data_IF_668228419837
#
_entry.id   IF_668228419837
#
_cell.length_a   1.000
_cell.length_b   1.000
_cell.length_c   1.000
_cell.angle_alpha   90.00
_cell.angle_beta   90.00
_cell.angle_gamma   90.00
#
_symmetry.space_group_name_H-M   'P 1'
#
loop_
_entity.id
_entity.type
_entity.pdbx_description
1 polymer ?
#
# COMPACT_ATOMS: atom_id res chain seq x y z
N UNK A 1 42.25 28.67 -17.90
CA UNK A 1 42.14 27.85 -16.91
C UNK A 1 41.37 28.55 -15.40
N UNK A 2 40.21 29.16 -15.78
CA UNK A 2 39.08 29.61 -14.50
C UNK A 2 39.08 29.11 -13.35
N UNK A 3 40.23 29.62 -12.48
CA UNK A 3 39.96 28.65 -10.88
C UNK A 3 38.76 28.94 -10.63
N UNK A 4 38.00 28.24 -10.15
CA UNK A 4 36.21 28.88 -9.72
C UNK A 4 36.45 28.24 -8.32
N UNK A 5 36.84 29.36 -7.91
CA UNK A 5 36.59 29.44 -6.10
C UNK A 5 35.96 28.92 -5.41
N UNK A 6 35.97 27.65 -4.81
CA UNK A 6 34.86 27.10 -3.80
C UNK A 6 34.24 27.67 -2.83
N UNK A 7 33.38 28.22 -2.70
CA UNK A 7 32.31 28.82 -1.49
C UNK A 7 32.56 28.25 -0.52
N UNK A 8 33.21 28.60 0.79
CA UNK A 8 33.24 28.63 2.25
C UNK A 8 31.97 28.29 2.70
N UNK A 9 30.98 28.83 1.92
CA UNK A 9 29.75 28.71 2.68
C UNK A 9 28.59 28.16 1.78
N UNK A 10 27.93 26.87 2.54
CA UNK A 10 27.44 25.66 1.75
C UNK A 10 26.14 26.99 1.01
N UNK A 11 25.45 26.79 -0.14
CA UNK A 11 24.09 27.34 -0.49
C UNK A 11 22.93 27.54 0.09
N UNK A 12 22.80 26.41 0.93
CA UNK A 12 22.37 26.53 2.24
C UNK A 12 22.58 25.59 3.84
N UNK A 13 22.17 26.52 4.36
CA UNK A 13 22.11 25.90 5.48
C UNK A 13 21.30 24.92 6.51
N UNK A 14 22.49 23.72 6.62
CA UNK A 14 21.62 22.21 7.34
C UNK A 14 21.16 22.22 8.62
N UNK A 15 19.41 22.29 8.57
CA UNK A 15 18.96 22.32 9.93
C UNK A 15 19.43 21.14 10.65
N UNK A 16 19.48 21.16 12.16
CA UNK A 16 19.39 19.38 12.80
C UNK A 16 18.01 19.11 12.84
N UNK A 17 18.08 17.38 12.59
CA UNK A 17 17.07 16.70 12.79
C UNK A 17 16.79 15.61 13.71
N UNK A 18 15.90 15.61 14.52
CA UNK A 18 15.84 15.20 15.96
C UNK A 18 15.12 13.70 15.56
N UNK A 19 15.70 12.95 15.58
CA UNK A 19 15.05 11.48 15.50
C UNK A 19 13.94 11.14 17.05
N UNK A 20 12.35 10.42 16.69
CA UNK A 20 11.52 10.15 17.70
C UNK A 20 12.28 9.23 18.69
N UNK A 21 13.17 8.43 18.66
CA UNK A 21 13.86 7.59 19.64
C UNK A 21 14.76 8.88 20.60
N UNK A 22 15.39 9.30 19.85
CA UNK A 22 16.26 10.58 20.59
C UNK A 22 15.43 11.35 21.44
N UNK A 23 14.24 11.68 20.98
CA UNK A 23 13.45 12.81 21.53
C UNK A 23 12.90 12.05 22.73
N UNK A 24 12.49 11.19 22.46
CA UNK A 24 11.97 10.22 24.09
C UNK A 24 12.55 10.00 24.86
N UNK A 25 13.75 9.85 24.56
CA UNK A 25 15.17 9.03 25.53
C UNK A 25 15.65 10.48 25.90
N UNK A 26 15.71 11.59 25.31
CA UNK A 26 16.11 12.56 25.76
C UNK A 26 15.11 13.24 27.39
N UNK A 27 13.31 13.20 26.76
CA UNK A 27 12.57 13.78 27.86
C UNK A 27 12.46 12.78 28.85
N UNK A 28 12.60 11.76 28.52
CA UNK A 28 12.67 10.65 30.20
C UNK A 28 13.86 11.02 30.68
N UNK A 29 15.08 11.14 30.24
CA UNK A 29 16.09 12.23 31.40
C UNK A 29 15.60 13.51 31.55
N UNK A 30 15.58 13.96 30.39
CA UNK A 30 14.89 15.49 31.38
C UNK A 30 14.32 15.40 32.27
N UNK A 31 13.14 14.65 32.28
CA UNK A 31 11.62 14.67 33.52
C UNK A 31 12.25 14.17 35.12
N UNK A 32 13.25 13.18 34.63
CA UNK A 32 14.03 12.55 35.96
C UNK A 32 15.17 13.60 36.73
N UNK A 33 15.14 14.71 35.91
CA UNK A 33 16.17 15.54 36.99
C UNK A 33 15.68 16.34 37.47
N UNK A 34 16.34 16.74 38.44
CA UNK A 34 16.10 18.35 39.21
C UNK A 34 16.25 19.77 38.16
N UNK A 35 16.42 20.61 38.64
CA UNK A 35 16.07 21.78 38.19
C UNK A 35 17.87 22.26 37.09
N UNK A 36 18.82 22.08 38.24
CA UNK A 36 20.16 22.23 38.07
C UNK A 36 20.66 20.89 36.99
N UNK A 37 20.33 19.84 36.86
CA UNK A 37 20.64 18.13 35.88
C UNK A 37 20.27 19.29 34.80
N UNK A 38 18.64 19.71 34.98
CA UNK A 38 17.88 19.91 33.25
C UNK A 38 18.56 21.29 32.42
N UNK A 39 19.36 22.05 33.56
CA UNK A 39 20.15 22.75 33.23
C UNK A 39 21.43 22.05 32.32
N UNK A 40 22.17 21.12 32.97
CA UNK A 40 23.55 21.17 32.87
C UNK A 40 22.77 20.16 31.32
N UNK A 41 22.24 19.33 31.27
CA UNK A 41 21.71 18.87 30.11
C UNK A 41 21.08 19.25 29.11
N UNK A 42 20.25 20.36 28.95
CA UNK A 42 20.71 21.43 27.81
C UNK A 42 21.44 21.85 27.46
N UNK A 43 22.84 22.25 28.09
CA UNK A 43 23.91 22.77 27.83
C UNK A 43 24.48 21.77 26.72
N UNK A 44 24.49 20.35 27.63
CA UNK A 44 25.40 19.52 26.79
C UNK A 44 24.92 18.94 25.79
N UNK A 45 23.56 18.67 25.49
CA UNK A 45 23.04 18.60 24.28
C UNK A 45 22.30 19.68 23.44
N UNK A 46 23.11 21.13 23.41
CA UNK A 46 22.96 22.28 22.96
C UNK A 46 21.70 22.03 22.53
N UNK A 47 20.76 22.19 23.72
CA UNK A 47 18.88 22.46 23.29
C UNK A 47 18.45 23.74 24.27
N UNK A 48 17.43 24.34 23.64
CA UNK A 48 16.57 25.05 24.68
C UNK A 48 15.71 24.47 24.95
N UNK A 49 14.81 25.15 25.90
CA UNK A 49 13.51 25.11 27.11
C UNK A 49 12.72 24.82 26.06
N UNK A 50 12.21 25.60 24.90
CA UNK A 50 11.50 25.67 24.39
C UNK A 50 11.25 24.28 22.91
N UNK A 51 12.28 23.88 23.08
CA UNK A 51 12.37 22.93 22.23
C UNK A 51 11.76 21.25 23.11
N UNK A 52 12.22 21.35 23.91
CA UNK A 52 11.46 20.18 25.02
C UNK A 52 10.12 20.63 25.11
N UNK A 53 9.71 21.77 25.25
CA UNK A 53 7.81 22.01 25.00
C UNK A 53 7.54 21.83 24.04
N UNK A 54 7.95 22.01 22.97
CA UNK A 54 7.42 21.24 21.72
C UNK A 54 7.21 19.92 21.95
N UNK A 55 8.52 19.10 21.89
CA UNK A 55 8.64 17.82 22.10
C UNK A 55 7.60 17.24 23.23
N UNK A 56 7.59 17.63 24.09
CA UNK A 56 6.37 17.11 25.18
C UNK A 56 5.21 16.93 24.42
N UNK A 57 4.73 18.25 23.69
CA UNK A 57 3.29 18.46 23.14
C UNK A 57 2.76 17.43 21.97
N UNK A 58 4.17 16.83 21.45
CA UNK A 58 4.26 15.99 20.19
C UNK A 58 4.18 14.61 20.67
N UNK A 59 4.54 14.57 21.67
CA UNK A 59 4.19 12.95 22.33
C UNK A 59 2.75 13.47 23.18
N UNK A 60 2.55 13.85 23.66
CA UNK A 60 0.78 14.48 23.76
C UNK A 60 -0.24 14.11 22.77
N UNK A 61 -0.09 14.83 21.84
CA UNK A 61 -0.70 14.19 20.56
C UNK A 61 -0.23 13.15 19.99
N UNK A 62 1.13 12.70 20.23
CA UNK A 62 0.77 10.83 19.61
C UNK A 62 0.05 10.43 20.38
N UNK A 63 0.36 10.43 21.92
CA UNK A 63 -0.71 9.09 22.62
C UNK A 63 -1.95 9.43 22.24
N UNK A 64 -3.11 10.59 22.09
CA UNK A 64 -4.26 11.22 21.68
C UNK A 64 -4.48 10.36 20.42
N UNK A 65 -3.14 10.69 19.55
CA UNK A 65 -3.90 10.01 18.36
C UNK A 65 -4.00 8.42 18.06
N UNK A 66 -2.99 8.11 19.21
CA UNK A 66 -2.63 6.30 18.81
C UNK A 66 -3.96 5.98 19.66
N UNK A 67 -4.20 6.32 21.05
CA UNK A 67 -5.55 6.01 21.90
C UNK A 67 -6.83 6.52 20.81
N UNK A 68 -7.17 7.35 20.48
CA UNK A 68 -8.24 7.25 19.29
C UNK A 68 -8.59 6.66 18.57
N UNK A 69 -7.18 6.10 17.77
CA UNK A 69 -7.31 5.11 16.82
C UNK A 69 -8.10 3.85 17.37
N UNK A 70 -9.35 3.08 16.34
CA UNK A 70 -9.80 2.39 16.73
C UNK A 70 -9.05 1.12 16.55
N UNK A 71 -9.41 0.05 17.86
CA UNK A 71 -8.48 -1.33 17.94
C UNK A 71 -9.50 -2.18 16.75
N UNK A 72 -7.91 -2.88 15.74
CA UNK A 72 -7.94 -3.44 14.64
C UNK A 72 -8.09 -3.26 13.37
N UNK A 73 -7.99 -3.78 12.48
CA UNK A 73 -7.73 -3.66 11.23
C UNK A 73 -8.24 -2.39 10.38
N UNK A 74 -8.01 -1.66 9.77
CA UNK A 74 -8.50 -0.61 9.47
C UNK A 74 -9.88 -1.51 8.59
N UNK A 75 -11.12 -0.50 8.10
CA UNK A 75 -12.18 -1.18 7.61
C UNK A 75 -11.63 -0.95 6.19
N UNK A 76 -12.15 -2.24 5.69
CA UNK A 76 -11.80 -2.23 4.17
C UNK A 76 -12.16 -1.33 3.63
N UNK A 77 -11.21 -0.57 2.63
CA UNK A 77 -11.91 0.56 1.57
C UNK A 77 -12.46 0.38 0.31
N UNK A 78 -13.55 1.66 0.19
CA UNK A 78 -14.26 0.91 -0.86
C UNK A 78 -13.80 -0.12 -2.17
N UNK A 79 -12.59 0.93 -2.55
CA UNK A 79 -11.71 -0.10 -3.32
C UNK A 79 -11.74 -1.48 -3.45
N UNK A 80 -11.35 -1.67 -2.10
CA UNK A 80 -10.86 -2.95 -1.43
C UNK A 80 -12.55 -4.16 -1.74
N UNK A 81 -13.74 -3.45 -1.68
CA UNK A 81 -15.05 -3.84 -1.61
C UNK A 81 -15.19 -3.88 -2.90
N UNK A 82 -15.36 -3.00 -3.76
CA UNK A 82 -15.29 -3.26 -5.14
C UNK A 82 -14.39 -4.11 -6.14
N UNK A 83 -13.23 -4.36 -5.95
CA UNK A 83 -12.43 -5.45 -6.02
C UNK A 83 -12.61 -6.74 -5.50
N UNK A 84 -13.09 -7.07 -4.83
CA UNK A 84 -13.61 -8.55 -4.03
C UNK A 84 -14.95 -8.77 -5.00
N UNK A 85 -15.79 -7.70 -5.21
CA UNK A 85 -17.20 -7.48 -5.76
C UNK A 85 -16.82 -8.32 -7.51
N UNK A 86 -16.14 -7.28 -8.00
CA UNK A 86 -15.76 -7.82 -9.51
C UNK A 86 -14.70 -8.93 -9.47
N UNK A 87 -14.02 -9.65 -8.71
CA UNK A 87 -13.57 -10.75 -8.85
C UNK A 87 -14.30 -11.65 -8.44
N UNK A 88 -15.73 -11.42 -8.11
CA UNK A 88 -16.59 -13.02 -7.77
C UNK A 88 -17.49 -12.26 -9.06
N UNK A 89 -17.75 -11.28 -9.83
CA UNK A 89 -18.13 -11.35 -10.65
C UNK A 89 -17.73 -11.91 -12.15
N UNK A 90 -16.38 -11.63 -12.11
CA UNK A 90 -15.62 -12.36 -13.11
C UNK A 90 -15.57 -13.88 -13.26
N UNK A 91 -15.32 -14.19 -11.78
CA UNK A 91 -15.48 -15.72 -11.82
C UNK A 91 -16.85 -16.51 -12.87
N UNK A 92 -17.91 -15.77 -12.08
CA UNK A 92 -19.06 -16.34 -12.33
C UNK A 92 -19.20 -16.23 -14.10
N UNK A 93 -18.71 -15.09 -14.13
CA UNK A 93 -19.06 -14.44 -16.01
C UNK A 93 -18.43 -15.41 -17.14
N UNK A 94 -17.25 -15.43 -16.08
CA UNK A 94 -15.78 -17.10 -16.88
C UNK A 94 -16.56 -18.39 -17.00
N UNK A 95 -17.71 -18.51 -15.99
CA UNK A 95 -17.50 -19.82 -15.98
C UNK A 95 -19.25 -20.47 -17.18
N UNK A 96 -19.63 -19.08 -17.00
CA UNK A 96 -21.00 -19.36 -18.14
C UNK A 96 -20.49 -18.71 -19.48
N UNK A 97 -19.87 -18.36 -19.70
CA UNK A 97 -18.47 -18.63 -20.78
C UNK A 97 -18.11 -19.39 -21.62
N UNK A 98 -17.42 -20.48 -20.49
CA UNK A 98 -17.32 -21.73 -20.55
C UNK A 98 -18.24 -22.45 -20.65
N UNK A 99 -19.25 -22.58 -20.60
CA UNK A 99 -20.13 -22.97 -20.68
C UNK A 99 -20.78 -23.08 -21.73
N UNK A 100 -21.20 -21.54 -22.30
CA UNK A 100 -21.66 -21.37 -23.91
C UNK A 100 -20.47 -21.89 -24.55
N UNK A 101 -19.18 -21.71 -24.80
CA UNK A 101 -18.12 -22.47 -24.98
C UNK A 101 -18.54 -23.90 -25.55
N UNK A 102 -19.17 -24.52 -24.72
CA UNK A 102 -19.16 -26.07 -25.05
C UNK A 102 -19.76 -26.40 -25.39
N UNK A 103 -21.26 -25.78 -25.34
CA UNK A 103 -22.23 -25.46 -26.08
C UNK A 103 -22.28 -25.66 -27.74
N UNK A 104 -21.82 -24.00 -27.77
CA UNK A 104 -21.02 -24.29 -29.67
C UNK A 104 -20.19 -25.02 -30.06
N UNK A 105 -19.21 -25.90 -29.12
CA UNK A 105 -18.24 -27.18 -29.61
C UNK A 105 -19.22 -28.15 -29.63
N UNK A 106 -20.41 -28.53 -29.30
CA UNK A 106 -21.24 -29.64 -29.12
C UNK A 106 -22.18 -29.48 -30.64
N UNK A 107 -22.49 -28.29 -30.63
CA UNK A 107 -23.41 -27.99 -31.55
C UNK A 107 -21.98 -28.09 -33.33
N UNK A 108 -21.22 -27.27 -33.03
CA UNK A 108 -20.34 -27.73 -34.45
C UNK A 108 -20.04 -29.18 -34.79
N UNK A 109 -19.80 -29.70 -33.53
CA UNK A 109 -19.36 -31.44 -34.05
C UNK A 109 -20.57 -32.21 -33.97
N UNK A 110 -22.25 -31.81 -33.43
CA UNK A 110 -23.25 -32.41 -34.26
C UNK A 110 -23.75 -32.02 -35.74
N UNK A 111 -23.53 -30.76 -36.20
CA UNK A 111 -23.15 -30.72 -37.87
C UNK A 111 -22.34 -30.96 -37.98
N UNK A 112 -21.44 -30.96 -38.43
CA UNK A 112 -20.01 -32.05 -38.92
C UNK A 112 -20.45 -33.46 -39.27
N UNK A 113 -20.79 -33.88 -38.27
CA UNK A 113 -21.66 -35.71 -37.98
C UNK A 113 -22.59 -35.92 -38.58
N UNK A 114 -23.72 -34.92 -38.90
CA UNK A 114 -24.62 -34.59 -39.93
C UNK A 114 -24.36 -34.63 -41.54
N UNK A 115 -23.31 -33.63 -41.81
CA UNK A 115 -23.17 -33.13 -42.75
C UNK A 115 -21.97 -34.95 -43.86
N UNK A 116 -21.20 -35.52 -42.70
CA UNK A 116 -20.47 -36.78 -42.80
C UNK A 116 -22.10 -37.79 -43.22
N UNK A 117 -22.65 -38.71 -42.21
CA UNK A 117 -24.28 -38.82 -42.59
C UNK A 117 -25.06 -39.05 -44.25
N UNK A 118 -25.18 -37.43 -44.35
CA UNK A 118 -25.66 -37.12 -45.85
C UNK A 118 -24.50 -37.35 -46.87
N UNK A 119 -23.61 -37.04 -46.90
CA UNK A 119 -22.58 -37.42 -48.05
C UNK A 119 -22.54 -38.89 -48.18
N UNK A 120 -22.18 -39.82 -47.25
CA UNK A 120 -22.13 -41.06 -47.07
C UNK A 120 -23.57 -41.96 -47.66
N UNK A 121 -24.55 -41.07 -47.28
CA UNK A 121 -26.28 -41.85 -48.03
C UNK A 121 -26.29 -41.10 -48.99
N UNK A 122 -25.85 -40.18 -49.75
CA UNK A 122 -25.26 -39.50 -51.15
C UNK A 122 -24.74 -40.83 -51.96
N UNK A 123 -23.76 -41.16 -51.43
CA UNK A 123 -22.69 -41.94 -52.16
C UNK A 123 -23.34 -43.41 -52.53
N UNK A 124 -24.02 -43.85 -51.29
CA UNK A 124 -24.78 -45.77 -51.30
C UNK A 124 -25.51 -45.23 -52.62
N UNK A 125 -25.82 -43.99 -52.65
CA UNK A 125 -27.41 -44.27 -53.55
C UNK A 125 -27.08 -44.28 -55.21
N UNK A 126 -25.54 -43.74 -55.21
CA UNK A 126 -25.06 -44.11 -56.81
C UNK A 126 -24.63 -44.89 -56.96
N UNK A 127 -24.35 -46.30 -56.41
CA UNK A 127 -23.79 -47.47 -56.79
C UNK A 127 -24.94 -48.77 -57.33
N UNK A 128 -26.14 -48.68 -57.01
CA UNK A 128 -27.10 -49.45 -57.77
C UNK A 128 -27.88 -49.31 -59.07
#
# INVERSE_FOLDING_TARGET
>A
MEDVLDPQVPERARRRTYKAKYKRDFLTEYDSLDRQGRGALLRREKLYTSLVGKWRDQRDKGVLVALARPAGAPPASIAEKDAARLRKENLRLSGELDTARQVIAIQGKLSALLDQLSTNSSATSTEK
#
